data_IF_146791481066
#
_entry.id   IF_146791481066
#
_cell.length_a   1.000
_cell.length_b   1.000
_cell.length_c   1.000
_cell.angle_alpha   90.00
_cell.angle_beta   90.00
_cell.angle_gamma   90.00
#
_symmetry.space_group_name_H-M   'P 1'
#
loop_
_entity.id
_entity.type
_entity.pdbx_description
1 polymer ?
#
# COMPACT_ATOMS: atom_id res chain seq x y z
N UNK A 1 16.03 -2.09 3.62
CA UNK A 1 16.14 -3.53 4.25
C UNK A 1 14.67 -3.91 3.04
N UNK A 2 14.03 -2.91 2.22
CA UNK A 2 13.01 -3.63 1.36
C UNK A 2 14.43 -3.88 -0.08
N UNK A 3 15.09 -3.53 -0.21
CA UNK A 3 16.37 -3.41 -1.09
C UNK A 3 16.74 -5.27 -0.91
N UNK A 4 17.12 -5.39 0.64
CA UNK A 4 17.24 -7.30 1.01
C UNK A 4 15.97 -7.61 0.39
N UNK A 5 14.81 -7.40 0.77
CA UNK A 5 13.87 -8.30 -0.20
C UNK A 5 13.46 -8.33 -1.56
N UNK A 6 14.23 -7.51 -2.15
CA UNK A 6 13.99 -6.97 -3.39
C UNK A 6 15.43 -7.79 -4.26
N UNK A 7 16.84 -8.28 -3.58
CA UNK A 7 17.78 -8.44 -4.22
C UNK A 7 19.20 -7.87 -4.01
N UNK A 8 18.89 -7.29 -2.98
CA UNK A 8 20.59 -6.28 -2.73
C UNK A 8 20.45 -5.00 -2.08
N UNK A 9 21.66 -4.52 -1.41
CA UNK A 9 22.14 -3.76 -0.92
C UNK A 9 22.76 -2.62 -1.94
N UNK A 10 22.97 -2.69 -3.11
CA UNK A 10 23.18 -1.54 -4.07
C UNK A 10 22.42 -1.58 -5.58
N UNK A 11 21.17 -2.67 -6.03
CA UNK A 11 20.51 -2.33 -6.69
C UNK A 11 19.35 -3.19 -6.78
N UNK A 12 18.26 -2.88 -6.60
CA UNK A 12 16.29 -3.38 -6.18
C UNK A 12 16.84 -3.94 -7.87
N UNK A 13 16.60 -5.65 -7.87
CA UNK A 13 16.67 -6.11 -9.35
C UNK A 13 15.29 -5.10 -9.61
N UNK A 14 15.67 -5.55 -11.55
CA UNK A 14 14.33 -5.06 -12.53
C UNK A 14 13.16 -5.86 -11.89
N UNK A 15 12.34 -5.17 -11.56
CA UNK A 15 10.77 -6.01 -11.69
C UNK A 15 10.45 -6.82 -12.82
N UNK A 16 10.67 -8.15 -12.58
CA UNK A 16 10.36 -9.36 -13.78
C UNK A 16 9.03 -8.94 -13.72
N UNK A 17 7.74 -8.40 -13.04
CA UNK A 17 6.18 -8.61 -13.84
C UNK A 17 5.59 -7.53 -12.46
N UNK A 18 5.23 -6.56 -13.65
CA UNK A 18 4.51 -5.75 -12.23
C UNK A 18 2.62 -5.66 -12.92
N UNK A 19 1.92 -6.54 -12.03
CA UNK A 19 0.47 -6.50 -12.52
C UNK A 19 -0.36 -5.67 -11.28
N UNK A 20 -1.49 -5.09 -11.70
CA UNK A 20 -2.18 -4.70 -11.50
C UNK A 20 -3.61 -5.60 -10.79
N UNK A 21 -3.95 -5.37 -10.25
CA UNK A 21 -5.18 -5.46 -9.52
C UNK A 21 -6.40 -4.76 -9.13
N UNK A 22 -7.65 -5.01 -9.75
CA UNK A 22 -8.73 -4.05 -9.71
C UNK A 22 -9.79 -5.03 -8.74
N UNK A 23 -10.74 -4.63 -7.82
CA UNK A 23 -11.93 -4.86 -7.11
C UNK A 23 -13.17 -4.05 -7.37
N UNK A 24 -14.01 -4.52 -7.81
CA UNK A 24 -15.58 -4.17 -7.60
C UNK A 24 -16.85 -4.78 -7.02
N UNK A 25 -17.29 -4.23 -5.48
CA UNK A 25 -18.46 -4.35 -5.36
C UNK A 25 -19.60 -4.89 -6.43
N UNK A 26 -20.54 -5.81 -6.37
CA UNK A 26 -21.77 -5.90 -6.38
C UNK A 26 -22.33 -5.18 -5.64
N UNK A 27 -23.76 -4.02 -6.07
CA UNK A 27 -24.32 -3.38 -5.70
C UNK A 27 -25.13 -4.24 -4.18
N UNK A 28 -25.18 -3.39 -3.31
CA UNK A 28 -25.94 -4.19 -1.54
C UNK A 28 -27.02 -4.84 -2.00
N UNK A 29 -27.65 -4.47 -3.04
CA UNK A 29 -29.09 -5.50 -3.23
C UNK A 29 -28.61 -6.94 -4.08
N UNK A 30 -27.47 -7.04 -4.46
CA UNK A 30 -27.02 -8.54 -5.28
C UNK A 30 -26.38 -9.58 -4.12
N UNK A 31 -25.88 -8.74 -3.05
CA UNK A 31 -24.84 -9.51 -2.52
C UNK A 31 -23.31 -9.07 -2.32
N UNK A 32 -23.05 -8.38 -1.37
CA UNK A 32 -21.70 -7.71 -1.45
C UNK A 32 -20.87 -9.07 -1.93
N UNK A 33 -20.39 -9.04 -3.28
CA UNK A 33 -19.56 -10.01 -3.76
C UNK A 33 -18.40 -9.49 -4.15
N UNK A 34 -16.99 -9.42 -3.58
CA UNK A 34 -16.28 -8.57 -3.89
C UNK A 34 -15.42 -10.02 -4.87
N UNK A 35 -15.09 -9.04 -6.26
CA UNK A 35 -14.29 -9.69 -7.05
C UNK A 35 -12.89 -9.03 -7.60
N UNK A 36 -12.19 -9.78 -7.31
CA UNK A 36 -10.87 -9.34 -7.50
C UNK A 36 -10.05 -10.12 -9.06
N UNK A 37 -9.87 -8.96 -9.79
CA UNK A 37 -9.21 -9.22 -10.94
C UNK A 37 -7.52 -9.11 -11.27
N UNK A 38 -7.08 -9.28 -11.85
CA UNK A 38 -5.51 -8.88 -12.62
C UNK A 38 -6.24 -8.01 -14.05
N UNK A 39 -5.40 -6.90 -14.19
CA UNK A 39 -5.82 -5.57 -15.10
C UNK A 39 -4.50 -5.70 -16.08
N UNK A 40 -4.28 -5.63 -17.27
CA UNK A 40 -3.82 -5.27 -17.98
C UNK A 40 -3.71 -4.15 -18.27
N UNK A 41 -2.81 -3.34 -17.97
CA UNK A 41 -2.80 -1.34 -18.46
C UNK A 41 -1.63 -1.15 -19.25
N UNK A 42 -2.15 -0.18 -20.14
CA UNK A 42 -0.99 -0.20 -21.16
C UNK A 42 -0.28 0.92 -20.44
N UNK A 43 -0.36 2.00 -19.19
CA UNK A 43 0.20 2.59 -18.68
C UNK A 43 1.77 2.00 -17.80
N UNK A 44 2.77 2.57 -17.86
CA UNK A 44 3.69 2.59 -16.83
C UNK A 44 3.29 3.28 -15.49
N UNK A 45 2.60 3.10 -15.07
CA UNK A 45 2.21 3.31 -13.81
C UNK A 45 2.94 3.52 -12.57
N UNK A 46 3.31 2.18 -12.51
CA UNK A 46 4.30 1.22 -11.20
C UNK A 46 5.40 0.83 -11.96
N UNK A 47 6.22 1.44 -11.77
CA UNK A 47 7.58 1.40 -12.10
C UNK A 47 8.49 0.42 -10.77
N UNK A 48 9.73 -0.20 -11.76
CA UNK A 48 10.51 -1.00 -10.52
C UNK A 48 11.04 -0.38 -9.45
N UNK A 49 10.88 -0.48 -8.85
CA UNK A 49 10.75 0.15 -6.97
C UNK A 49 12.10 -0.18 -6.60
N UNK A 50 12.75 0.86 -6.50
CA UNK A 50 14.35 1.02 -5.79
C UNK A 50 14.93 1.44 -4.46
N UNK A 51 13.83 1.74 -4.01
CA UNK A 51 13.93 2.25 -2.90
C UNK A 51 12.98 2.47 -2.10
N UNK A 52 12.76 3.01 -0.46
CA UNK A 52 11.30 3.78 0.00
C UNK A 52 10.33 4.77 -0.87
N UNK A 53 11.78 5.87 -1.35
CA UNK A 53 10.99 6.72 -2.30
C UNK A 53 10.20 6.47 -3.55
N UNK A 54 10.99 5.80 -4.04
CA UNK A 54 10.68 5.30 -5.53
C UNK A 54 9.41 4.51 -5.32
N UNK A 55 9.19 3.97 -4.07
CA UNK A 55 7.97 2.81 -3.84
C UNK A 55 6.47 4.02 -3.25
N UNK A 56 6.91 4.80 -2.77
CA UNK A 56 6.24 6.06 -2.36
C UNK A 56 5.65 6.77 -3.60
N UNK A 57 6.52 6.69 -4.75
CA UNK A 57 5.93 7.72 -6.04
C UNK A 57 5.20 6.98 -6.86
N UNK A 58 5.69 5.38 -7.21
CA UNK A 58 4.70 4.85 -7.40
C UNK A 58 3.49 4.17 -7.26
N UNK A 59 2.99 4.64 -5.70
CA UNK A 59 1.94 4.69 -5.04
C UNK A 59 1.08 6.08 -5.04
N UNK A 60 1.72 7.07 -5.15
CA UNK A 60 1.23 8.20 -5.50
C UNK A 60 0.67 8.48 -7.15
N UNK A 61 1.76 7.61 -8.02
CA UNK A 61 1.15 7.67 -9.28
C UNK A 61 -0.11 6.91 -9.48
N UNK A 62 0.00 5.64 -8.79
CA UNK A 62 -1.36 4.60 -8.81
C UNK A 62 -2.59 5.12 -8.32
N UNK A 63 -2.34 6.12 -6.94
CA UNK A 63 -3.88 6.82 -6.19
C UNK A 63 -4.01 7.85 -7.33
N UNK A 64 -3.28 8.54 -8.04
CA UNK A 64 -3.78 9.45 -8.72
C UNK A 64 -4.28 8.89 -10.11
N UNK A 65 -4.14 7.78 -10.67
CA UNK A 65 -4.29 7.43 -12.09
C UNK A 65 -5.83 6.53 -11.82
N UNK A 66 -5.88 5.88 -10.42
CA UNK A 66 -7.16 5.53 -10.45
C UNK A 66 -8.58 6.29 -9.98
N UNK A 67 -7.96 7.62 -9.58
CA UNK A 67 -8.75 8.63 -9.88
C UNK A 67 -9.18 9.49 -10.85
N UNK A 68 -8.48 9.03 -11.76
CA UNK A 68 -8.87 9.87 -12.73
C UNK A 68 -7.75 11.04 -13.09
N UNK A 69 -7.36 11.30 -12.07
CA UNK A 69 -6.64 12.29 -12.23
C UNK A 69 -5.17 12.61 -13.32
N UNK A 70 -4.89 11.52 -13.79
CA UNK A 70 -4.07 11.36 -14.76
C UNK A 70 -4.68 10.62 -16.10
N UNK A 71 -4.95 11.06 -17.28
CA UNK A 71 -5.51 10.59 -18.36
C UNK A 71 -4.95 9.55 -18.77
N UNK A 72 -4.85 8.27 -17.95
CA UNK A 72 -4.45 7.15 -19.18
C UNK A 72 -5.69 6.32 -19.32
N UNK A 73 -5.40 5.96 -20.28
CA UNK A 73 -6.82 5.32 -21.22
C UNK A 73 -6.47 3.61 -20.40
N UNK A 74 -6.04 3.37 -18.91
CA UNK A 74 -5.34 2.32 -18.39
C UNK A 74 -6.26 1.30 -17.87
N UNK A 75 -7.97 1.35 -17.94
CA UNK A 75 -8.89 0.72 -17.40
C UNK A 75 -8.83 0.04 -16.13
N UNK A 76 -8.18 1.05 -15.53
CA UNK A 76 -7.96 0.98 -14.53
C UNK A 76 -9.18 1.95 -13.41
N UNK A 77 -9.51 0.88 -11.88
CA UNK A 77 -10.41 1.14 -11.45
C UNK A 77 -10.11 1.91 -10.26
N UNK A 78 -10.89 2.63 -9.18
CA UNK A 78 -10.35 3.22 -7.89
C UNK A 78 -9.91 2.12 -7.05
N UNK A 79 -10.37 1.03 -6.70
CA UNK A 79 -9.96 -0.12 -6.00
C UNK A 79 -8.66 -0.76 -6.92
N UNK A 80 -8.05 0.25 -6.91
CA UNK A 80 -6.61 -1.13 -7.73
C UNK A 80 -5.15 -0.85 -6.71
N UNK A 81 -4.34 -2.08 -6.76
CA UNK A 81 -3.27 -2.38 -6.22
C UNK A 81 -2.30 -2.83 -7.03
N UNK A 82 -1.19 -2.69 -6.93
CA UNK A 82 0.35 -3.17 -7.87
C UNK A 82 0.63 -4.35 -7.10
N UNK A 83 1.25 -5.22 -7.39
CA UNK A 83 2.02 -6.49 -6.96
C UNK A 83 3.10 -6.58 -8.05
N UNK A 84 4.32 -5.88 -7.22
CA UNK A 84 5.54 -6.48 -8.28
C UNK A 84 6.19 -7.83 -7.96
N UNK A 85 6.86 -8.59 -8.93
CA UNK A 85 7.90 -9.81 -8.96
C UNK A 85 8.86 -9.56 -9.28
N UNK A 86 10.12 -9.73 -7.81
CA UNK A 86 11.29 -9.27 -8.26
C UNK A 86 12.19 -11.02 -8.35
N UNK A 87 13.43 -11.10 -9.41
CA UNK A 87 14.30 -11.85 -9.29
C UNK A 87 15.24 -10.92 -8.41
N UNK A 88 15.42 -11.96 -7.22
CA UNK A 88 16.73 -11.47 -6.32
C UNK A 88 18.06 -12.13 -6.92
N UNK A 89 18.90 -11.70 -6.27
CA UNK A 89 20.78 -12.28 -6.91
C UNK A 89 20.90 -13.28 -7.14
N UNK A 90 20.32 -13.99 -5.89
CA UNK A 90 20.51 -15.70 -5.86
C UNK A 90 19.43 -16.30 -6.39
N UNK A 91 18.85 -15.97 -7.35
CA UNK A 91 18.10 -16.69 -8.13
C UNK A 91 16.50 -17.31 -7.58
N UNK A 92 16.01 -16.52 -6.02
CA UNK A 92 14.94 -16.75 -5.78
C UNK A 92 14.21 -15.15 -5.91
N UNK A 93 12.48 -15.39 -5.79
CA UNK A 93 11.99 -14.76 -5.48
C UNK A 93 11.44 -13.85 -4.99
N UNK A 94 11.61 -12.44 -4.59
CA UNK A 94 10.85 -11.41 -4.07
C UNK A 94 9.51 -10.39 -4.54
N UNK A 95 8.60 -10.30 -3.48
CA UNK A 95 7.81 -9.93 -3.77
C UNK A 95 7.46 -7.93 -3.09
N UNK A 96 7.10 -6.85 -3.83
CA UNK A 96 6.54 -5.99 -3.32
C UNK A 96 4.99 -5.64 -3.49
N UNK A 97 4.41 -5.11 -3.02
CA UNK A 97 3.01 -4.76 -2.94
C UNK A 97 2.63 -3.55 -2.80
N UNK A 98 2.13 -2.81 -3.28
CA UNK A 98 1.55 -0.95 -3.23
C UNK A 98 0.10 -1.19 -3.24
N UNK A 99 -0.46 -0.35 -1.62
CA UNK A 99 -1.63 -0.22 -1.42
C UNK A 99 -1.82 1.09 -1.42
N UNK A 100 -2.90 1.79 -2.18
CA UNK A 100 -3.26 3.01 -1.94
C UNK A 100 -4.59 3.47 -0.57
N UNK A 101 -4.79 4.16 -0.45
CA UNK A 101 -5.31 4.81 0.73
C UNK A 101 -6.58 5.13 0.11
N UNK A 102 -7.89 5.36 0.87
CA UNK A 102 -9.23 5.41 1.21
C UNK A 102 -9.29 5.84 -0.45
N UNK A 103 -10.33 5.83 -1.18
CA UNK A 103 -10.91 6.75 -2.62
C UNK A 103 -11.93 7.57 -1.85
N UNK A 104 -12.58 6.90 -1.09
CA UNK A 104 -14.31 7.66 -1.11
C UNK A 104 -15.01 7.60 -1.80
N UNK A 105 -15.02 6.05 -2.56
CA UNK A 105 -16.05 6.22 -3.49
C UNK A 105 -16.93 4.50 -2.85
N UNK A 106 -18.21 4.86 -2.53
CA UNK A 106 -19.37 4.11 -1.98
C UNK A 106 -19.40 2.49 -2.65
N UNK A 107 -18.60 2.33 -3.61
CA UNK A 107 -19.00 1.07 -4.13
C UNK A 107 -17.46 0.48 -3.83
N UNK A 108 -16.33 1.04 -3.34
CA UNK A 108 -14.77 0.65 -3.05
C UNK A 108 -14.78 -0.49 -2.10
N UNK A 109 -13.84 -0.96 -2.12
CA UNK A 109 -13.22 -1.99 -1.02
C UNK A 109 -12.60 -0.96 -0.18
N UNK A 110 -11.82 0.26 -0.62
CA UNK A 110 -11.45 1.01 0.27
C UNK A 110 -11.73 2.23 0.35
N UNK A 111 -13.66 2.16 0.86
CA UNK A 111 -14.43 3.18 1.30
C UNK A 111 -14.10 3.35 2.91
N UNK A 112 -14.19 4.34 3.53
CA UNK A 112 -14.32 4.45 5.15
C UNK A 112 -14.85 3.83 5.97
N UNK A 113 -15.54 3.07 5.65
CA UNK A 113 -15.88 1.62 6.79
C UNK A 113 -14.91 0.59 7.16
N UNK A 114 -13.78 0.47 6.08
CA UNK A 114 -12.84 -0.77 6.25
C UNK A 114 -11.47 0.20 7.35
N UNK A 115 -12.18 1.32 7.14
CA UNK A 115 -11.02 2.21 8.36
C UNK A 115 -11.14 1.45 9.87
N UNK A 116 -12.52 1.31 10.24
CA UNK A 116 -12.95 0.86 11.60
C UNK A 116 -13.03 -0.32 11.80
N UNK A 117 -12.90 -1.29 10.42
CA UNK A 117 -12.70 -2.56 10.95
C UNK A 117 -11.10 -2.96 10.86
N UNK A 118 -10.99 -2.39 9.93
CA UNK A 118 -8.93 -2.69 10.05
C UNK A 118 -8.11 -2.35 11.55
N UNK A 119 -8.63 -0.81 11.94
CA UNK A 119 -8.75 -0.89 13.37
C UNK A 119 -8.62 -1.47 14.83
N UNK A 120 -9.26 -2.43 14.23
CA UNK A 120 -10.16 -2.99 15.39
C UNK A 120 -9.22 -3.93 16.08
N UNK A 121 -8.75 -4.54 17.25
CA UNK A 121 -8.28 -5.30 17.89
C UNK A 121 -8.75 -6.84 17.63
N UNK A 122 -9.95 -6.83 17.20
CA UNK A 122 -10.60 -8.56 16.82
C UNK A 122 -10.13 -8.61 15.25
N UNK A 123 -8.86 -10.04 15.37
CA UNK A 123 -8.59 -10.23 13.98
C UNK A 123 -9.65 -11.19 12.90
N UNK A 124 -10.79 -11.22 13.35
CA UNK A 124 -11.73 -11.57 12.39
C UNK A 124 -12.40 -10.12 12.06
N UNK A 125 -12.77 -9.01 12.82
CA UNK A 125 -12.80 -8.13 12.40
C UNK A 125 -12.05 -7.56 10.84
N UNK A 126 -10.57 -7.23 11.33
CA UNK A 126 -9.76 -6.39 10.32
C UNK A 126 -9.98 -8.07 9.05
N UNK A 127 -9.90 -8.67 9.15
CA UNK A 127 -10.02 -10.13 8.22
C UNK A 127 -11.16 -9.57 7.23
N UNK A 128 -11.98 -9.50 7.30
CA UNK A 128 -13.28 -9.23 7.59
C UNK A 128 -13.69 -7.85 5.73
N UNK A 129 -12.58 -6.73 6.98
CA UNK A 129 -12.36 -5.64 5.78
C UNK A 129 -12.00 -5.93 4.22
N UNK A 130 -13.04 -5.40 3.13
CA UNK A 130 -12.95 -6.02 1.32
C UNK A 130 -11.27 -4.92 1.29
N UNK A 131 -11.11 -4.56 1.96
CA UNK A 131 -9.58 -3.78 1.15
C UNK A 131 -8.17 -4.97 1.77
N UNK A 132 -8.57 -5.26 2.96
CA UNK A 132 -7.38 -6.93 3.53
C UNK A 132 -7.94 -7.81 2.15
N UNK A 133 -9.34 -8.40 2.09
CA UNK A 133 -9.73 -9.58 1.59
C UNK A 133 -8.91 -9.16 -0.24
N UNK A 134 -9.53 -8.09 -0.37
CA UNK A 134 -8.69 -7.97 -1.45
C UNK A 134 -7.36 -8.04 -1.86
N UNK A 135 -6.49 -7.01 -0.94
CA UNK A 135 -4.89 -8.37 -1.15
C UNK A 135 -4.71 -9.21 -1.17
N UNK A 136 -5.20 -9.61 -0.22
CA UNK A 136 -4.98 -11.17 0.40
C UNK A 136 -5.46 -11.93 -1.18
N UNK A 137 -6.21 -11.63 -1.85
CA UNK A 137 -7.13 -12.86 -2.91
C UNK A 137 -6.09 -12.05 -4.06
N UNK A 138 -5.66 -11.21 -4.33
CA UNK A 138 -4.41 -10.55 -5.66
C UNK A 138 -3.62 -11.24 -4.98
N UNK A 139 -2.63 -11.41 -3.61
CA UNK A 139 -1.44 -12.41 -3.52
C UNK A 139 -1.61 -13.54 -4.01
N UNK A 140 -2.92 -14.17 -3.59
CA UNK A 140 -3.22 -15.67 -4.13
C UNK A 140 -3.12 -15.66 -5.82
N UNK A 141 -3.86 -14.73 -6.69
CA UNK A 141 -3.70 -14.92 -7.58
C UNK A 141 -2.39 -14.72 -8.30
N UNK A 142 -1.40 -13.92 -7.72
CA UNK A 142 -0.35 -13.49 -8.23
C UNK A 142 0.91 -14.77 -7.66
N UNK A 143 0.53 -15.35 -7.48
CA UNK A 143 0.85 -17.36 -6.82
C UNK A 143 2.12 -16.41 -5.86
N UNK A 144 2.25 -15.70 -5.20
CA UNK A 144 3.12 -15.63 -4.32
C UNK A 144 3.22 -17.02 -2.96
N UNK A 145 4.66 -17.43 -3.25
CA UNK A 145 4.78 -18.56 -1.95
C UNK A 145 5.13 -18.36 -0.68
N UNK A 146 4.57 -19.27 -0.10
CA UNK A 146 4.50 -19.08 1.45
C UNK A 146 6.13 -18.79 2.31
N UNK A 147 7.31 -19.08 1.51
CA UNK A 147 8.68 -18.69 1.67
C UNK A 147 9.10 -17.57 1.00
N UNK A 148 8.40 -16.77 -0.04
CA UNK A 148 8.90 -16.14 -0.99
C UNK A 148 8.49 -14.44 0.13
N UNK A 149 9.75 -14.00 0.16
CA UNK A 149 10.06 -12.51 1.07
C UNK A 149 9.19 -11.72 0.67
N UNK A 150 8.09 -10.86 1.23
CA UNK A 150 7.03 -10.04 0.61
C UNK A 150 7.29 -8.41 1.68
N UNK A 151 7.35 -7.47 0.45
CA UNK A 151 7.21 -6.10 1.31
C UNK A 151 5.91 -5.57 1.00
N UNK A 152 5.55 -4.79 1.75
CA UNK A 152 4.01 -4.22 1.67
C UNK A 152 4.12 -2.99 1.92
N UNK A 153 4.08 -2.06 0.94
CA UNK A 153 4.10 -0.27 1.47
C UNK A 153 2.79 0.42 0.93
N UNK A 154 2.09 0.53 1.53
CA UNK A 154 0.85 1.35 1.71
C UNK A 154 0.96 2.76 2.56
N UNK A 155 0.04 3.25 2.06
CA UNK A 155 -0.71 5.18 2.44
C UNK A 155 -1.87 4.83 3.07
N UNK A 156 -2.14 5.78 3.96
CA UNK A 156 -3.39 6.08 4.97
C UNK A 156 -4.20 4.59 5.22
N UNK A 157 -5.29 4.20 4.60
CA UNK A 157 -6.01 2.94 4.61
C UNK A 157 -5.12 1.76 4.25
N UNK A 158 -4.37 1.86 2.74
CA UNK A 158 -3.31 0.71 2.63
C UNK A 158 -2.37 0.41 3.64
N UNK A 159 -1.77 1.30 4.25
CA UNK A 159 -0.66 1.36 5.24
C UNK A 159 -1.39 0.59 6.45
N UNK A 160 -2.82 0.46 6.96
CA UNK A 160 -3.48 0.12 7.74
C UNK A 160 -3.96 -1.10 7.24
N UNK A 161 -3.75 -1.45 5.79
CA UNK A 161 -4.25 -3.00 5.15
C UNK A 161 -2.93 -3.62 5.53
N UNK A 162 -1.90 -3.16 5.21
CA UNK A 162 -0.46 -3.96 5.30
C UNK A 162 -0.50 -4.33 6.74
N UNK A 163 -0.60 -3.45 7.74
CA UNK A 163 -0.13 -3.77 9.02
C UNK A 163 -1.20 -5.24 9.12
N UNK A 164 -2.39 -5.14 8.86
CA UNK A 164 -3.62 -6.51 9.45
C UNK A 164 -2.97 -7.20 8.67
N UNK A 165 -2.72 -7.33 7.90
CA UNK A 165 -2.14 -8.51 6.99
C UNK A 165 -0.64 -9.10 7.11
N UNK A 166 0.30 -8.33 7.56
CA UNK A 166 1.41 -8.60 8.75
C UNK A 166 0.93 -9.33 9.47
N UNK A 167 -0.09 -8.65 10.83
CA UNK A 167 -0.25 -9.32 11.68
C UNK A 167 -0.96 -10.73 11.41
N UNK A 168 -2.11 -11.11 10.68
CA UNK A 168 -2.87 -12.04 10.67
C UNK A 168 -2.93 -12.55 9.77
N UNK A 169 -1.83 -12.47 8.83
CA UNK A 169 -0.95 -13.69 7.59
C UNK A 169 0.49 -14.04 7.86
N UNK A 170 1.05 -14.13 9.24
CA UNK A 170 2.05 -14.37 9.46
C UNK A 170 2.68 -15.90 8.94
N UNK A 171 1.65 -16.59 9.22
CA UNK A 171 1.23 -18.18 9.09
C UNK A 171 1.52 -18.36 7.43
N UNK A 172 1.16 -17.68 6.85
CA UNK A 172 0.07 -17.80 5.38
C UNK A 172 1.45 -17.28 4.32
N UNK A 173 1.99 -16.05 5.11
CA UNK A 173 3.33 -15.58 3.71
C UNK A 173 4.58 -15.03 4.60
N UNK A 174 5.38 -14.70 3.92
CA UNK A 174 6.74 -14.15 4.55
C UNK A 174 6.86 -12.65 4.81
N UNK A 175 5.96 -11.92 5.35
CA UNK A 175 5.71 -10.65 5.15
C UNK A 175 6.85 -10.00 6.41
N UNK A 176 7.91 -9.90 5.25
CA UNK A 176 9.47 -9.48 5.84
C UNK A 176 9.57 -7.99 6.23
N UNK A 177 8.85 -6.72 5.37
CA UNK A 177 8.86 -5.52 5.80
C UNK A 177 7.62 -4.95 5.48
N UNK A 178 7.26 -4.16 5.82
CA UNK A 178 5.74 -3.20 6.03
C UNK A 178 6.33 -1.86 6.36
N UNK A 179 6.13 -1.26 4.87
CA UNK A 179 6.41 0.75 4.82
C UNK A 179 4.54 1.27 4.82
N UNK A 180 4.65 1.76 6.16
CA UNK A 180 3.12 2.80 6.27
C UNK A 180 3.94 4.46 5.62
N UNK A 181 2.69 5.06 5.39
CA UNK A 181 2.62 6.22 5.00
C UNK A 181 1.33 7.10 5.96
N UNK A 182 1.23 7.81 6.78
CA UNK A 182 0.04 8.50 7.27
C UNK A 182 -0.86 7.44 7.51
N UNK A 183 -0.39 6.41 8.64
CA UNK A 183 -1.27 5.22 9.00
C UNK A 183 -1.14 5.20 10.38
N UNK A 184 -2.42 4.77 10.74
CA UNK A 184 -2.55 4.71 12.37
C UNK A 184 -2.73 3.28 12.52
N UNK A 185 -1.43 2.42 12.79
CA UNK A 185 -0.75 1.30 12.82
C UNK A 185 -0.20 1.05 14.32
N UNK A 186 -0.03 1.84 15.24
CA UNK A 186 0.59 1.66 16.09
C UNK A 186 0.29 0.64 17.11
N UNK A 187 -1.38 0.27 17.01
CA UNK A 187 -2.07 -1.06 18.01
C UNK A 187 -2.00 -2.51 17.09
N UNK A 188 -1.00 -2.09 15.92
CA UNK A 188 -1.36 -3.64 15.05
C UNK A 188 -0.22 -4.79 15.73
N UNK A 189 -1.09 -5.98 15.95
CA UNK A 189 -0.09 -7.06 16.15
C UNK A 189 0.86 -7.42 15.57
N UNK A 190 2.05 -6.47 14.67
CA UNK A 190 2.57 -7.58 13.84
C UNK A 190 4.08 -8.14 14.70
N UNK A 191 4.45 -8.84 13.91
CA UNK A 191 5.19 -9.74 14.62
C UNK A 191 6.70 -9.41 14.62
N UNK A 192 7.35 -9.47 15.70
CA UNK A 192 8.85 -9.14 15.58
C UNK A 192 9.65 -9.46 14.74
N UNK A 193 9.01 -10.56 13.59
CA UNK A 193 10.34 -10.91 12.09
C UNK A 193 9.90 -10.01 11.09
N UNK A 194 8.90 -9.23 11.36
CA UNK A 194 8.45 -7.87 10.04
C UNK A 194 9.29 -6.89 10.46
N UNK A 195 9.62 -6.03 9.86
CA UNK A 195 10.40 -4.87 10.15
C UNK A 195 9.44 -3.72 9.40
N UNK A 196 9.19 -2.76 9.97
CA UNK A 196 8.03 -1.35 10.13
C UNK A 196 8.79 -0.58 10.51
N UNK A 197 8.54 0.13 8.92
CA UNK A 197 8.68 2.00 8.68
C UNK A 197 7.63 2.34 8.53
N UNK A 198 7.61 3.41 9.77
CA UNK A 198 6.30 4.12 9.79
C UNK A 198 6.73 5.59 9.28
N UNK A 199 6.40 6.36 7.95
CA UNK A 199 6.35 7.48 7.52
C UNK A 199 5.37 8.66 8.55
N UNK A 200 5.33 9.38 8.90
CA UNK A 200 4.49 10.50 9.78
C UNK A 200 4.71 11.83 8.88
N UNK A 201 3.82 12.59 8.78
CA UNK A 201 3.99 13.96 9.04
C UNK A 201 3.18 14.70 10.68
N UNK A 202 4.20 15.81 10.71
CA UNK A 202 4.02 16.09 11.75
C UNK A 202 2.50 17.10 11.69
N UNK A 203 2.31 17.16 10.95
CA UNK A 203 0.55 17.89 10.03
C UNK A 203 -0.48 17.26 9.94
N UNK A 204 -0.41 15.53 9.35
CA UNK A 204 -1.45 14.79 9.67
C UNK A 204 -1.80 14.50 10.54
N UNK A 205 -3.33 14.69 10.56
CA UNK A 205 -3.92 13.92 12.13
C UNK A 205 -4.78 12.81 11.81
N UNK A 206 -4.40 11.96 10.37
CA UNK A 206 -4.56 11.03 10.52
C UNK A 206 -3.75 9.43 11.12
N UNK A 207 -3.02 10.37 11.24
CA UNK A 207 -1.78 9.16 11.61
C UNK A 207 -1.67 8.62 13.69
N UNK A 208 -2.47 9.72 13.94
CA UNK A 208 -2.74 10.25 15.49
C UNK A 208 -4.11 8.99 15.82
N UNK A 209 -4.94 8.83 14.66
CA UNK A 209 -6.48 8.33 15.19
C UNK A 209 -6.30 7.50 16.06
N UNK A 210 -5.27 6.30 15.85
CA UNK A 210 -5.47 4.87 17.08
C UNK A 210 -4.76 5.61 18.52
N UNK A 211 -4.80 6.79 18.72
CA UNK A 211 -4.50 7.25 20.07
C UNK A 211 -2.78 6.46 20.51
N UNK A 212 -2.13 5.60 20.04
CA UNK A 212 -1.07 5.30 20.20
C UNK A 212 0.36 5.93 19.65
N UNK A 213 1.05 5.25 20.89
CA UNK A 213 2.46 5.86 19.93
C UNK A 213 2.92 4.60 19.40
N UNK A 214 3.97 4.41 18.43
CA UNK A 214 4.45 3.49 17.40
C UNK A 214 5.70 3.23 18.57
N UNK A 215 5.84 1.40 18.60
CA UNK A 215 6.56 0.83 19.63
C UNK A 215 8.00 1.11 19.17
N UNK A 216 8.66 1.43 20.55
CA UNK A 216 9.63 1.76 20.25
C UNK A 216 11.00 0.52 20.30
N UNK A 217 10.94 -0.84 19.57
CA UNK A 217 11.62 -1.68 19.10
C UNK A 217 12.66 -1.44 17.67
N UNK A 218 13.52 -2.60 17.99
CA UNK A 218 14.49 -2.30 16.98
C UNK A 218 13.96 -2.64 15.50
N UNK A 219 12.90 -3.47 15.71
CA UNK A 219 12.37 -3.92 13.77
C UNK A 219 11.49 -2.55 13.51
N UNK A 220 10.93 -1.68 14.42
CA UNK A 220 10.21 -0.53 14.04
C UNK A 220 10.65 0.91 14.05
N UNK A 221 11.01 1.48 12.77
CA UNK A 221 11.34 2.87 12.65
C UNK A 221 10.24 3.64 12.49
N UNK A 222 10.26 4.49 13.24
CA UNK A 222 9.54 5.91 13.00
C UNK A 222 10.55 7.37 12.28
N UNK A 223 9.52 7.21 11.02
CA UNK A 223 10.36 8.60 10.00
C UNK A 223 9.41 9.84 10.52
N UNK A 224 9.51 10.95 11.20
CA UNK A 224 8.75 12.12 10.92
C UNK A 224 9.33 13.18 10.40
N UNK A 225 8.56 13.77 9.25
CA UNK A 225 9.04 14.82 8.64
C UNK A 225 8.07 15.67 8.91
N UNK A 226 8.62 17.24 8.35
CA UNK A 226 7.28 18.38 8.60
C UNK A 226 7.18 18.71 7.37
N UNK A 227 6.69 19.33 6.92
CA UNK A 227 6.35 20.32 5.55
C UNK A 227 6.77 21.66 5.57
N UNK A 228 8.28 21.85 5.15
CA UNK A 228 8.40 23.57 5.41
C UNK A 228 7.72 23.73 3.86
N UNK A 229 7.36 24.73 4.19
CA UNK A 229 7.14 25.51 2.63
C UNK A 229 8.48 26.37 2.53
N UNK A 230 8.59 25.87 1.69
CA UNK A 230 9.43 26.51 0.48
C UNK A 230 9.25 27.92 0.35
N UNK A 231 9.44 28.94 1.26
CA UNK A 231 9.07 30.67 1.14
C UNK A 231 10.18 30.55 -0.59
N UNK A 232 9.52 30.66 -1.86
CA UNK A 232 10.44 31.33 -2.97
C UNK A 232 9.69 30.95 -4.19
N UNK A 233 8.00 29.95 -4.19
CA UNK A 233 7.95 30.06 -5.44
C UNK A 233 6.60 30.99 -5.05
N UNK A 234 6.59 32.32 -5.60
CA UNK A 234 5.57 33.34 -5.74
C UNK A 234 4.45 32.37 -7.32
N UNK A 235 3.60 31.94 -6.99
CA UNK A 235 2.90 31.28 -7.95
C UNK A 235 2.59 32.43 -9.10
N UNK A 236 2.58 32.30 -10.61
CA UNK A 236 2.12 32.85 -11.65
C UNK A 236 1.53 33.74 -11.54
N UNK A 237 1.38 34.76 -11.26
CA UNK A 237 0.27 35.97 -11.32
C UNK A 237 -0.69 35.62 -12.68
N UNK A 238 -1.84 34.95 -12.98
CA UNK A 238 -2.17 35.05 -14.20
C UNK A 238 -3.01 36.62 -14.08
N UNK A 239 -2.46 37.38 -15.06
CA UNK A 239 -2.81 38.33 -15.15
C UNK A 239 -4.15 38.33 -15.67
N UNK A 240 -5.49 38.47 -15.63
CA UNK A 240 -6.47 38.56 -16.10
C UNK A 240 -6.74 40.11 -17.11
N UNK A 241 -5.85 40.09 -17.80
CA UNK A 241 -5.90 40.99 -19.18
C UNK A 241 -5.80 40.41 -20.05
N UNK A 242 -6.84 40.35 -21.44
CA UNK A 242 -6.80 40.33 -23.03
C UNK A 242 -7.67 39.11 -23.23
#
# INVERSE_FOLDING_TARGET
>A
RIAHILGGTQVAGAAERIAKYTSKFKNAMQGNKLTVREVQSTSQVARASHSVASSMENLRRLAEERLGKITLNSGLSYATIAVQRYRRSDGTTGWLILIPGTDGQDDSPFGWEQNLELMSSNANRRRNADSFRMVEEAMRQAGIGKDEPVALVGHSQGGIVAAALASDLKDSYAIDHVVTAGSPVANHPIPPKTWVTSIEIEDELVASLDGGRNPSTEQWLTVRGKVTQTTGVTPPTVNADG
#
